data_IF_921624398869
#
_entry.id   IF_921624398869
#
_cell.length_a   1.000
_cell.length_b   1.000
_cell.length_c   1.000
_cell.angle_alpha   90.00
_cell.angle_beta   90.00
_cell.angle_gamma   90.00
#
_symmetry.space_group_name_H-M   'P 1'
#
loop_
_entity.id
_entity.type
_entity.pdbx_description
1 polymer ?
#
# COMPACT_ATOMS: atom_id res chain seq x y z
N UNK A 1 3.69 11.91 10.26
CA UNK A 1 4.49 12.91 9.80
C UNK A 1 3.54 13.48 8.77
N UNK A 2 2.93 14.98 8.84
CA UNK A 2 2.11 15.07 7.90
C UNK A 2 1.42 14.22 7.10
N UNK A 3 0.69 13.56 7.49
CA UNK A 3 -0.18 12.57 7.16
C UNK A 3 -1.13 12.03 8.56
N UNK A 4 -1.12 12.49 9.43
CA UNK A 4 -2.44 12.48 10.48
C UNK A 4 -3.61 12.11 10.55
N UNK A 5 -4.39 13.37 9.45
CA UNK A 5 -5.64 13.59 9.10
C UNK A 5 -5.90 12.02 8.59
N UNK A 6 -5.17 11.34 7.34
CA UNK A 6 -5.50 10.70 6.00
C UNK A 6 -5.26 9.16 6.81
N UNK A 7 -4.18 9.07 8.05
CA UNK A 7 -3.72 8.09 8.52
C UNK A 7 -4.77 7.46 9.80
N UNK A 8 -5.75 8.44 10.69
CA UNK A 8 -6.24 8.82 11.37
C UNK A 8 -7.95 8.02 10.81
N UNK A 9 -8.07 8.55 9.33
CA UNK A 9 -9.44 8.39 8.67
C UNK A 9 -8.99 6.59 8.28
N UNK A 10 -7.88 6.47 7.75
CA UNK A 10 -8.18 4.82 7.64
C UNK A 10 -7.90 4.03 8.81
N UNK A 11 -7.08 4.52 9.99
CA UNK A 11 -7.32 3.62 11.02
C UNK A 11 -8.75 3.48 11.64
N UNK A 12 -9.64 4.58 11.34
CA UNK A 12 -10.80 4.58 11.81
C UNK A 12 -11.79 3.39 10.89
N UNK A 13 -11.33 3.28 9.58
CA UNK A 13 -11.99 2.75 8.59
C UNK A 13 -11.44 1.77 8.92
N UNK A 14 -10.45 0.79 9.52
CA UNK A 14 -10.04 -0.23 9.47
C UNK A 14 -10.25 -0.78 10.96
N UNK A 15 -10.88 0.26 11.80
CA UNK A 15 -10.52 -0.49 13.36
C UNK A 15 -11.65 -1.16 13.30
N UNK A 16 -12.97 -1.77 12.61
CA UNK A 16 -13.33 -2.68 13.02
C UNK A 16 -12.76 -4.36 12.58
N UNK A 17 -11.92 -4.46 12.17
CA UNK A 17 -10.74 -5.48 12.00
C UNK A 17 -10.44 -6.12 13.36
N UNK A 18 -9.99 -5.07 14.40
CA UNK A 18 -9.57 -5.02 15.72
C UNK A 18 -10.99 -5.70 16.49
N UNK A 19 -11.93 -5.84 16.22
CA UNK A 19 -13.24 -6.26 16.89
C UNK A 19 -13.80 -7.60 15.94
N UNK A 20 -12.66 -8.33 14.97
CA UNK A 20 -13.38 -9.60 14.45
C UNK A 20 -14.42 -9.35 13.02
N UNK A 21 -14.88 -7.92 12.94
CA UNK A 21 -15.71 -7.83 12.11
C UNK A 21 -15.08 -7.19 10.59
N UNK A 22 -15.65 -7.31 9.72
CA UNK A 22 -15.30 -6.50 8.43
C UNK A 22 -15.19 -5.37 8.51
N UNK A 23 -13.92 -5.03 8.00
CA UNK A 23 -13.60 -3.28 7.75
C UNK A 23 -14.72 -3.21 5.96
N UNK A 24 -14.71 -1.64 6.04
CA UNK A 24 -15.35 -1.63 4.61
C UNK A 24 -13.75 -1.56 3.41
N UNK A 25 -13.62 -1.91 2.40
CA UNK A 25 -12.71 -1.95 1.56
C UNK A 25 -12.45 -0.37 1.22
N UNK A 26 -11.14 -0.52 1.33
CA UNK A 26 -10.42 0.71 1.27
C UNK A 26 -9.64 1.30 0.04
N UNK A 27 -9.49 2.19 -0.60
CA UNK A 27 -8.69 2.85 -1.61
C UNK A 27 -8.41 4.12 -1.31
N UNK A 28 -6.75 4.10 -1.71
CA UNK A 28 -5.84 5.24 -1.19
C UNK A 28 -5.36 5.72 -2.68
N UNK A 29 -5.63 6.82 -2.64
CA UNK A 29 -5.35 7.71 -4.04
C UNK A 29 -4.23 8.72 -3.46
N UNK A 30 -3.79 9.01 -4.47
CA UNK A 30 -2.46 10.48 -4.93
C UNK A 30 -1.53 10.05 -5.51
N UNK A 31 -0.61 11.17 -5.78
CA UNK A 31 0.33 10.75 -6.70
C UNK A 31 1.67 10.17 -6.35
N UNK A 32 2.90 9.79 -6.97
CA UNK A 32 4.08 9.38 -6.63
C UNK A 32 4.56 10.46 -5.18
N UNK A 33 5.33 9.78 -4.27
CA UNK A 33 6.02 9.99 -3.14
C UNK A 33 5.19 10.28 -2.30
N UNK A 34 3.48 10.66 -2.41
CA UNK A 34 2.87 11.52 -1.47
C UNK A 34 2.48 10.59 0.30
N UNK A 35 3.20 9.10 0.29
CA UNK A 35 3.85 8.85 1.57
C UNK A 35 2.43 7.57 1.96
N UNK A 36 1.76 7.33 0.40
CA UNK A 36 0.44 6.60 0.70
C UNK A 36 0.64 4.87 1.23
N UNK A 37 2.23 4.27 0.66
CA UNK A 37 2.49 3.11 0.88
C UNK A 37 3.21 2.71 2.57
N UNK A 38 3.84 4.20 2.80
CA UNK A 38 4.10 3.80 4.08
C UNK A 38 3.48 4.15 5.46
N UNK A 39 2.48 5.47 4.61
CA UNK A 39 1.16 5.36 6.22
C UNK A 39 0.68 4.28 6.16
N UNK A 40 0.28 3.35 4.99
CA UNK A 40 -0.50 2.01 4.98
C UNK A 40 0.35 1.11 5.94
N UNK A 41 1.39 1.23 5.39
CA UNK A 41 2.47 0.30 6.57
C UNK A 41 2.67 0.26 7.43
N UNK A 42 2.73 1.63 8.07
CA UNK A 42 2.79 2.00 9.56
C UNK A 42 1.18 1.64 10.44
N UNK A 43 0.16 1.84 10.12
CA UNK A 43 -1.28 1.73 10.33
C UNK A 43 -1.61 0.13 10.21
N UNK A 44 -1.08 -0.61 9.62
CA UNK A 44 -1.09 -2.43 9.49
C UNK A 44 -0.20 -3.09 10.65
N UNK A 45 1.07 -2.42 10.57
CA UNK A 45 1.88 -2.75 11.61
C UNK A 45 1.38 -2.13 13.27
N UNK A 46 0.88 -0.88 13.10
CA UNK A 46 0.21 -0.66 14.89
C UNK A 46 -1.10 -1.71 15.29
N UNK A 47 -2.23 -1.85 14.00
CA UNK A 47 -2.97 -2.96 14.28
C UNK A 47 -2.16 -4.45 14.70
N UNK A 48 -1.20 -4.32 13.94
CA UNK A 48 -0.51 -6.01 13.73
C UNK A 48 -0.54 -6.31 15.44
N UNK A 49 0.45 -5.19 15.94
CA UNK A 49 0.79 -5.39 17.13
C UNK A 49 -0.87 -5.40 18.31
N UNK A 50 -1.07 -4.67 18.08
CA UNK A 50 -2.40 -4.31 18.90
C UNK A 50 -3.43 -5.89 18.80
N UNK A 51 -3.49 -6.23 17.59
CA UNK A 51 -4.16 -7.61 17.52
C UNK A 51 -3.36 -8.80 18.12
N UNK A 52 -1.91 -8.64 18.26
CA UNK A 52 -1.15 -9.51 18.80
C UNK A 52 -1.43 -9.76 21.10
N UNK A 53 -1.65 -8.20 20.89
CA UNK A 53 -1.85 -7.81 22.51
C UNK A 53 -3.20 -8.18 23.18
N UNK A 54 -4.42 -8.69 22.41
CA UNK A 54 -5.25 -8.76 22.56
C UNK A 54 -5.82 -10.25 22.02
N UNK A 55 -4.82 -11.20 21.53
CA UNK A 55 -5.19 -12.14 21.03
C UNK A 55 -6.44 -12.14 20.13
N UNK A 56 -6.44 -11.36 19.02
CA UNK A 56 -7.53 -10.72 17.79
C UNK A 56 -6.68 -11.52 16.49
N UNK A 57 -7.50 -12.35 16.02
CA UNK A 57 -7.14 -13.22 14.59
C UNK A 57 -6.96 -12.39 13.55
N UNK A 58 -6.30 -11.40 13.44
CA UNK A 58 -5.95 -10.49 11.97
C UNK A 58 -4.69 -10.98 10.93
N UNK A 59 -4.63 -10.82 9.91
CA UNK A 59 -3.86 -11.19 9.33
C UNK A 59 -3.30 -10.51 7.57
N UNK A 60 -2.48 -9.44 8.03
CA UNK A 60 -2.41 -8.13 7.01
C UNK A 60 -1.53 -9.23 6.16
N UNK A 61 -1.58 -8.78 4.95
CA UNK A 61 -1.24 -9.65 3.74
C UNK A 61 -0.89 -8.33 2.75
N UNK A 62 0.10 -7.79 1.98
CA UNK A 62 1.10 -6.81 1.52
C UNK A 62 1.35 -7.61 -0.21
N UNK A 63 0.79 -7.17 -0.97
CA UNK A 63 1.27 -7.06 -2.35
C UNK A 63 1.60 -6.14 -2.93
N UNK A 64 2.99 -6.00 -3.50
CA UNK A 64 2.75 -4.87 -4.79
C UNK A 64 2.35 -5.93 -6.09
N UNK A 65 2.07 -5.07 -6.66
CA UNK A 65 1.35 -5.75 -8.30
C UNK A 65 2.21 -5.01 -9.28
N UNK A 66 3.07 -4.24 -9.15
CA UNK A 66 4.25 -3.52 -9.99
C UNK A 66 5.10 -4.48 -10.02
N UNK A 67 5.67 -4.91 -9.01
CA UNK A 67 7.04 -6.21 -8.75
C UNK A 67 6.49 -7.30 -10.19
N UNK A 68 7.29 -7.49 -11.04
CA UNK A 68 7.74 -8.79 -12.04
C UNK A 68 7.29 -10.37 -11.43
N UNK A 69 6.53 -11.50 -12.13
CA UNK A 69 6.40 -12.74 -11.27
C UNK A 69 5.95 -12.63 -10.14
N UNK A 70 4.64 -11.60 -9.83
CA UNK A 70 4.44 -11.38 -8.47
C UNK A 70 2.84 -11.41 -9.05
N UNK A 71 2.39 -10.53 -9.72
CA UNK A 71 1.10 -10.35 -10.28
C UNK A 71 0.91 -9.78 -12.23
N UNK A 72 1.75 -10.68 -12.87
CA UNK A 72 1.53 -10.48 -14.08
C UNK A 72 0.66 -11.32 -14.92
N UNK A 73 -0.16 -12.22 -13.83
CA UNK A 73 -1.38 -13.33 -14.42
C UNK A 73 -1.80 -13.23 -12.79
N UNK A 74 -3.26 -14.00 -13.16
CA UNK A 74 -4.57 -13.65 -11.94
C UNK A 74 -4.03 -15.27 -11.48
N UNK A 75 -3.31 -16.18 -12.12
CA UNK A 75 -2.56 -17.24 -11.48
C UNK A 75 -1.75 -17.49 -10.11
N UNK A 76 -0.76 -16.05 -10.77
CA UNK A 76 0.51 -15.39 -9.88
C UNK A 76 0.00 -15.08 -9.00
N UNK A 77 -0.78 -13.63 -8.81
CA UNK A 77 -1.09 -13.09 -7.90
C UNK A 77 -1.90 -14.22 -6.94
N UNK A 78 -2.66 -15.52 -7.17
CA UNK A 78 -3.88 -16.10 -6.53
C UNK A 78 -2.43 -17.22 -5.62
N UNK A 79 -1.49 -17.60 -6.38
CA UNK A 79 -0.09 -18.34 -5.79
C UNK A 79 0.95 -17.42 -4.92
N UNK A 80 1.17 -16.48 -5.07
CA UNK A 80 1.51 -15.25 -4.07
C UNK A 80 0.43 -15.39 -2.83
N UNK A 81 -0.83 -15.28 -3.04
CA UNK A 81 -1.37 -15.17 -1.68
C UNK A 81 -1.43 -16.33 -0.85
N UNK A 82 -1.56 -17.64 -1.49
CA UNK A 82 -1.36 -18.94 -1.15
C UNK A 82 -0.17 -18.81 -0.48
N UNK A 83 0.81 -18.40 -0.85
CA UNK A 83 2.19 -18.53 -0.09
C UNK A 83 2.32 -17.68 0.85
N UNK A 84 1.86 -16.71 1.23
CA UNK A 84 1.30 -15.86 2.47
C UNK A 84 1.06 -16.59 3.63
N UNK A 85 -0.12 -17.89 3.02
CA UNK A 85 -0.55 -18.49 4.33
C UNK A 85 0.46 -19.44 4.57
N UNK A 86 1.85 -19.69 4.13
CA UNK A 86 2.97 -20.71 4.03
C UNK A 86 2.63 -21.70 3.17
N UNK A 87 1.87 -21.85 2.31
CA UNK A 87 1.43 -22.87 1.34
C UNK A 87 2.17 -22.67 0.16
N UNK A 88 2.97 -23.75 -0.62
CA UNK A 88 3.89 -23.35 -1.88
C UNK A 88 3.01 -24.47 -3.03
N UNK A 89 2.59 -23.47 -4.05
CA UNK A 89 1.41 -23.89 -5.23
C UNK A 89 2.57 -23.69 -6.11
N UNK A 90 3.12 -25.15 -7.35
CA UNK A 90 3.55 -24.76 -8.98
C UNK A 90 3.21 -23.87 -9.41
N UNK A 91 4.43 -22.67 -9.73
CA UNK A 91 4.30 -21.56 -10.58
C UNK A 91 3.30 -21.90 -11.58
N UNK A 92 2.85 -22.85 -12.45
CA UNK A 92 2.28 -23.33 -13.79
C UNK A 92 1.91 -24.70 -13.78
N UNK A 93 0.85 -24.87 -14.35
CA UNK A 93 0.01 -25.81 -14.32
C UNK A 93 -1.25 -26.53 -13.54
N UNK A 94 -1.91 -25.95 -13.04
CA UNK A 94 -2.97 -25.94 -12.40
C UNK A 94 -4.10 -25.42 -13.29
N UNK A 95 -5.10 -25.73 -13.43
CA UNK A 95 -6.17 -24.73 -14.06
C UNK A 95 -6.47 -23.70 -12.42
N UNK A 96 -6.77 -22.35 -13.28
CA UNK A 96 -7.31 -21.13 -12.23
C UNK A 96 -8.53 -21.22 -11.42
N UNK A 97 -9.61 -22.18 -11.54
CA UNK A 97 -10.11 -22.67 -10.76
C UNK A 97 -9.72 -23.27 -9.57
N UNK A 98 -8.71 -24.27 -9.70
CA UNK A 98 -8.26 -25.08 -8.97
C UNK A 98 -7.61 -24.91 -7.36
N UNK A 99 -6.53 -23.59 -8.28
CA UNK A 99 -5.64 -22.57 -7.26
C UNK A 99 -6.81 -21.52 -6.34
N UNK A 100 -7.74 -21.16 -7.09
CA UNK A 100 -9.19 -20.68 -6.31
C UNK A 100 -9.20 -21.21 -5.25
N UNK A 101 -10.07 -22.38 -5.57
CA UNK A 101 -10.30 -23.56 -4.85
C UNK A 101 -9.07 -24.07 -3.79
N UNK A 102 -7.81 -23.73 -3.48
CA UNK A 102 -6.67 -24.11 -3.10
C UNK A 102 -6.75 -22.59 -2.10
N UNK A 103 -7.07 -21.74 -2.48
CA UNK A 103 -6.99 -20.40 -1.64
C UNK A 103 -8.03 -20.10 -0.87
N UNK A 104 -9.35 -20.62 -1.06
CA UNK A 104 -10.28 -20.47 -0.56
C UNK A 104 -10.71 -21.22 1.09
N UNK A 105 -10.16 -22.53 0.41
CA UNK A 105 -9.78 -23.47 1.82
C UNK A 105 -8.96 -22.77 2.91
N UNK A 106 -7.46 -22.41 1.94
CA UNK A 106 -6.36 -21.65 3.14
C UNK A 106 -7.38 -19.92 3.93
N UNK A 107 -8.03 -19.72 3.37
CA UNK A 107 -8.56 -18.88 4.01
C UNK A 107 -9.49 -18.89 5.04
N UNK A 108 -10.40 -20.23 4.60
CA UNK A 108 -11.26 -20.54 5.48
C UNK A 108 -11.01 -21.02 6.56
N UNK A 109 -9.80 -21.64 6.63
CA UNK A 109 -9.35 -22.63 8.15
C UNK A 109 -9.30 -22.02 9.07
N UNK A 110 -9.71 -21.04 9.68
CA UNK A 110 -9.49 -20.29 10.89
C UNK A 110 -10.51 -18.92 10.95
N UNK A 111 -11.37 -18.39 11.88
CA UNK A 111 -12.19 -17.58 12.29
C UNK A 111 -11.05 -16.02 12.21
N UNK A 112 -10.96 -15.47 10.94
CA UNK A 112 -9.89 -14.33 10.97
C UNK A 112 -10.49 -13.06 10.31
N UNK A 113 -9.68 -12.14 10.58
CA UNK A 113 -9.89 -10.73 9.60
C UNK A 113 -8.69 -11.06 8.60
N UNK A 114 -8.76 -10.77 7.56
CA UNK A 114 -7.39 -10.47 6.48
C UNK A 114 -7.65 -9.30 5.79
N UNK A 115 -6.42 -8.31 6.18
CA UNK A 115 -6.72 -7.25 5.41
C UNK A 115 -5.48 -7.20 4.15
N UNK A 116 -6.07 -7.78 2.91
CA UNK A 116 -5.39 -8.04 1.59
C UNK A 116 -5.51 -6.56 1.42
N UNK A 117 -3.78 -6.22 1.30
CA UNK A 117 -2.99 -4.81 0.40
C UNK A 117 -2.62 -4.71 -0.92
N UNK A 118 -3.44 -4.41 -1.86
CA UNK A 118 -2.86 -4.40 -3.14
C UNK A 118 -2.33 -3.05 -3.48
N UNK A 119 -1.21 -2.65 -3.72
CA UNK A 119 0.46 -1.72 -3.26
C UNK A 119 0.37 -1.73 -5.08
N UNK A 120 -0.24 -0.34 -5.89
CA UNK A 120 -0.04 -0.19 -7.30
C UNK A 120 -0.93 -0.96 -8.05
N UNK A 121 -2.35 -1.11 -7.04
CA UNK A 121 -3.17 -1.94 -8.09
C UNK A 121 -3.90 -1.71 -9.39
N UNK A 122 -3.53 -0.18 -9.58
CA UNK A 122 -3.43 0.36 -11.37
C UNK A 122 -2.94 -0.69 -12.06
N UNK A 123 -1.61 -1.22 -11.96
CA UNK A 123 -0.77 -1.44 -12.27
C UNK A 123 -1.43 -3.36 -12.87
N UNK A 124 -1.89 -3.21 -11.64
CA UNK A 124 -2.72 -5.21 -11.48
C UNK A 124 -3.97 -4.82 -12.31
N UNK A 125 -4.92 -4.36 -12.74
CA UNK A 125 -5.91 -4.35 -13.72
C UNK A 125 -5.12 -3.69 -15.08
N UNK A 126 -4.78 -3.12 -15.40
CA UNK A 126 -3.48 -2.78 -16.81
C UNK A 126 -2.74 -4.18 -17.14
N UNK A 127 -2.62 -5.36 -16.79
CA UNK A 127 -1.73 -6.02 -16.42
C UNK A 127 -2.86 -7.71 -17.05
N UNK A 128 -3.95 -7.96 -16.28
CA UNK A 128 -4.60 -8.77 -16.29
C UNK A 128 -6.13 -8.65 -15.96
N UNK A 129 -6.73 -7.61 -15.98
CA UNK A 129 -7.56 -6.51 -16.16
C UNK A 129 -8.76 -6.43 -14.63
N UNK A 130 -10.00 -6.13 -14.68
CA UNK A 130 -10.21 -6.03 -12.95
C UNK A 130 -11.49 -7.03 -13.15
N UNK A 131 -10.98 -8.13 -13.61
CA UNK A 131 -12.29 -8.85 -13.43
C UNK A 131 -11.63 -9.69 -11.95
N UNK A 132 -10.70 -9.88 -12.09
CA UNK A 132 -9.75 -10.04 -10.34
C UNK A 132 -9.96 -9.70 -9.04
N UNK A 133 -10.22 -8.45 -9.20
CA UNK A 133 -11.13 -8.09 -8.14
C UNK A 133 -12.41 -8.23 -7.77
N UNK A 134 -13.37 -8.20 -8.72
CA UNK A 134 -14.43 -8.79 -8.73
C UNK A 134 -14.46 -10.18 -8.32
N UNK A 135 -13.41 -10.71 -8.53
CA UNK A 135 -14.05 -12.09 -7.73
C UNK A 135 -13.21 -12.10 -6.46
N UNK A 136 -11.99 -11.22 -6.06
CA UNK A 136 -11.47 -11.20 -4.39
C UNK A 136 -12.70 -10.55 -3.75
N UNK A 137 -13.41 -9.85 -4.20
CA UNK A 137 -14.62 -8.72 -3.47
C UNK A 137 -15.65 -9.81 -3.03
N UNK A 138 -15.84 -10.37 -4.01
CA UNK A 138 -17.20 -11.30 -4.02
C UNK A 138 -16.99 -12.56 -3.13
N UNK A 139 -15.48 -13.21 -2.97
CA UNK A 139 -15.17 -14.17 -1.45
C UNK A 139 -15.88 -13.95 -0.80
N UNK A 140 -15.80 -13.03 0.02
CA UNK A 140 -16.85 -13.33 1.30
C UNK A 140 -17.90 -13.72 1.15
N UNK A 141 -18.34 -13.91 0.53
CA UNK A 141 -19.81 -14.49 0.06
C UNK A 141 -20.02 -15.94 -0.04
N UNK A 142 -18.70 -16.63 -0.21
CA UNK A 142 -18.29 -18.12 0.31
C UNK A 142 -17.42 -18.38 1.36
N UNK A 143 -16.56 -17.43 1.81
CA UNK A 143 -16.20 -17.66 3.26
C UNK A 143 -17.51 -18.09 4.73
N UNK A 144 -17.08 -18.94 5.14
CA UNK A 144 -17.73 -19.01 6.73
C UNK A 144 -16.83 -18.33 8.19
N UNK A 145 -15.94 -18.77 7.77
CA UNK A 145 -15.07 -18.33 8.99
C UNK A 145 -14.34 -17.23 9.29
N UNK A 146 -13.68 -17.28 8.06
CA UNK A 146 -13.03 -15.89 7.86
C UNK A 146 -13.70 -14.77 7.23
N UNK A 147 -12.98 -13.33 7.04
CA UNK A 147 -13.15 -12.58 6.05
C UNK A 147 -12.18 -11.38 5.66
N UNK A 148 -12.59 -10.71 4.30
CA UNK A 148 -11.62 -10.30 3.75
C UNK A 148 -11.71 -8.89 3.38
N UNK A 149 -11.01 -7.92 4.15
CA UNK A 149 -10.96 -6.31 3.41
C UNK A 149 -9.91 -6.14 2.46
N UNK A 150 -10.62 -5.75 1.61
CA UNK A 150 -9.09 -5.22 0.29
C UNK A 150 -9.10 -4.31 0.14
N UNK A 151 -7.78 -3.34 0.66
CA UNK A 151 -7.06 -2.53 0.61
C UNK A 151 -6.12 -1.58 -1.00
N UNK A 152 -6.80 -0.96 -1.60
CA UNK A 152 -6.27 -0.95 -2.75
C UNK A 152 -5.27 0.46 -2.76
N UNK A 153 -4.09 0.79 -3.19
CA UNK A 153 -3.15 1.87 -3.38
C UNK A 153 -2.98 2.01 -4.57
N UNK A 154 -3.36 3.10 -5.24
CA UNK A 154 -3.05 3.93 -6.53
C UNK A 154 -2.41 4.99 -6.46
N UNK A 155 -1.68 5.03 -7.73
CA UNK A 155 -1.11 6.39 -7.92
C UNK A 155 -1.99 7.25 -9.56
N UNK A 156 -3.11 6.64 -9.51
CA UNK A 156 -4.30 7.21 -10.50
C UNK A 156 -5.00 7.16 -9.64
N UNK A 157 -5.66 8.46 -9.80
CA UNK A 157 -6.82 9.40 -8.93
C UNK A 157 -7.74 8.86 -9.55
N UNK A 158 -8.08 8.90 -10.64
CA UNK A 158 -9.25 8.63 -11.75
C UNK A 158 -9.54 6.85 -11.73
N UNK A 159 -8.51 6.33 -11.02
CA UNK A 159 -9.00 4.73 -11.09
C UNK A 159 -9.72 4.10 -11.24
N UNK A 160 -10.82 4.39 -10.09
CA UNK A 160 -12.19 3.65 -9.86
C UNK A 160 -13.38 4.07 -10.93
N UNK A 161 -13.03 5.24 -11.36
CA UNK A 161 -14.25 5.58 -12.58
C UNK A 161 -13.49 4.81 -14.01
N UNK A 162 -12.34 3.98 -13.69
CA UNK A 162 -12.20 3.36 -15.40
C UNK A 162 -12.76 1.80 -15.08
N UNK A 163 -13.18 1.55 -13.77
CA UNK A 163 -13.20 -0.13 -13.53
C UNK A 163 -14.58 -0.59 -14.53
N UNK A 164 -15.07 -1.88 -14.65
CA UNK A 164 -15.95 -2.24 -15.13
C UNK A 164 -17.22 -1.54 -14.12
N UNK A 165 -18.19 -1.68 -13.87
CA UNK A 165 -19.39 -0.76 -13.42
C UNK A 165 -19.79 -1.94 -12.35
N UNK A 166 -19.83 -3.01 -12.49
CA UNK A 166 -19.77 -4.54 -11.62
C UNK A 166 -18.88 -4.33 -10.91
N UNK A 167 -17.20 -4.53 -10.81
CA UNK A 167 -16.54 -4.24 -10.26
C UNK A 167 -16.57 -2.98 -9.22
N UNK A 168 -16.65 -2.08 -9.32
CA UNK A 168 -16.78 -0.73 -9.04
C UNK A 168 -18.24 -1.12 -7.78
N UNK A 169 -19.44 -1.31 -8.48
CA UNK A 169 -20.52 -2.07 -7.41
C UNK A 169 -20.15 -2.99 -6.13
N UNK A 170 -19.37 -4.17 -6.83
CA UNK A 170 -19.15 -4.96 -5.77
C UNK A 170 -17.75 -4.89 -4.67
N UNK A 171 -17.29 -3.95 -4.98
CA UNK A 171 -15.63 -3.02 -4.01
C UNK A 171 -16.73 -2.19 -3.03
N UNK A 172 -17.75 -1.80 -2.94
CA UNK A 172 -18.08 -0.53 -1.85
C UNK A 172 -17.10 0.15 -0.75
N UNK A 173 -15.85 0.90 -1.27
CA UNK A 173 -15.28 1.28 -1.37
C UNK A 173 -15.27 2.42 -0.03
N UNK A 174 -14.30 2.71 0.82
CA UNK A 174 -14.18 4.45 1.19
C UNK A 174 -12.79 4.29 0.71
N UNK A 175 -12.91 5.78 0.15
CA UNK A 175 -12.10 6.86 -0.66
C UNK A 175 -10.98 7.71 0.07
N UNK A 176 -9.64 7.69 0.11
CA UNK A 176 -8.76 8.50 0.71
C UNK A 176 -7.93 8.63 -0.10
N UNK A 177 -7.86 9.95 -0.20
CA UNK A 177 -6.90 10.87 -1.18
C UNK A 177 -5.59 11.89 -0.29
N UNK A 178 -4.14 11.35 -0.63
CA UNK A 178 -3.29 11.95 -0.26
C UNK A 178 -2.54 12.77 -1.02
N UNK A 179 -3.04 14.04 -0.35
CA UNK A 179 -2.74 15.38 -1.53
C UNK A 179 -1.32 15.21 -1.72
N UNK A 180 -1.05 16.29 -2.56
CA UNK A 180 0.51 16.38 -2.75
C UNK A 180 1.69 16.59 -2.02
N UNK A 181 2.79 16.82 -1.38
CA UNK A 181 3.41 17.87 0.16
C UNK A 181 3.90 19.24 -1.03
N UNK A 182 3.48 20.27 0.44
CA UNK A 182 3.41 21.72 0.39
C UNK A 182 5.84 21.95 0.44
N UNK A 183 6.09 22.65 0.04
CA UNK A 183 7.27 23.25 0.44
C UNK A 183 7.84 22.75 1.47
N UNK A 184 7.50 23.35 2.69
CA UNK A 184 7.51 23.61 3.95
C UNK A 184 7.23 22.08 4.83
N UNK A 185 6.25 21.13 4.21
CA UNK A 185 6.45 19.48 4.43
C UNK A 185 7.45 18.66 4.13
N UNK A 186 7.61 19.06 2.70
CA UNK A 186 9.48 18.06 2.52
C UNK A 186 10.25 19.05 3.16
N UNK A 187 10.45 20.53 3.47
CA UNK A 187 11.25 20.80 3.82
C UNK A 187 11.51 20.18 5.29
N UNK A 188 10.72 20.12 6.01
CA UNK A 188 10.58 19.41 7.45
C UNK A 188 10.90 18.06 7.19
N UNK A 189 10.55 16.94 6.69
CA UNK A 189 10.78 15.66 5.96
C UNK A 189 12.47 15.70 5.89
N UNK A 190 12.74 16.62 4.80
CA UNK A 190 14.43 16.61 4.56
C UNK A 190 15.32 16.89 5.67
N UNK A 191 14.45 17.51 6.47
CA UNK A 191 15.52 18.36 8.10
C UNK A 191 15.61 16.87 8.81
N UNK A 192 14.73 16.00 9.12
CA UNK A 192 14.81 15.25 9.97
C UNK A 192 15.27 14.18 9.26
N UNK A 193 15.47 13.70 7.60
CA UNK A 193 16.29 12.66 6.85
C UNK A 193 17.86 13.11 6.91
N UNK A 194 17.81 14.67 6.84
CA UNK A 194 19.24 15.31 6.78
C UNK A 194 20.10 14.55 8.11
N UNK A 195 19.69 15.10 9.31
CA UNK A 195 19.85 14.67 10.39
C UNK A 195 20.59 13.40 11.48
N UNK A 196 20.28 12.35 10.68
CA UNK A 196 20.15 10.56 10.39
C UNK A 196 21.02 10.70 9.06
N UNK A 197 21.52 11.26 8.28
CA UNK A 197 21.82 10.93 6.93
C UNK A 197 23.19 11.30 7.21
N UNK A 198 23.61 12.51 7.23
CA UNK A 198 25.13 13.09 7.27
C UNK A 198 25.41 14.06 8.56
N UNK A 199 26.78 14.19 8.86
CA UNK A 199 27.39 14.64 9.62
C UNK A 199 26.70 16.49 10.44
N UNK A 200 27.13 16.47 11.43
CA UNK A 200 26.65 17.68 12.08
C UNK A 200 27.77 18.90 11.01
N UNK A 201 26.47 19.65 10.69
CA UNK A 201 27.33 21.02 10.19
C UNK A 201 27.63 20.71 8.53
N UNK A 202 27.52 19.85 7.94
CA UNK A 202 27.51 19.30 6.39
C UNK A 202 26.51 19.59 5.68
N UNK A 203 25.50 20.15 5.86
CA UNK A 203 23.94 20.99 5.23
C UNK A 203 24.45 21.91 5.41
N UNK A 204 24.92 22.76 4.85
CA UNK A 204 24.62 24.32 4.69
C UNK A 204 23.19 25.03 4.72
N UNK A 205 23.36 26.24 5.26
CA UNK A 205 21.82 26.49 5.39
C UNK A 205 21.43 27.18 3.41
N UNK A 206 20.36 26.72 3.50
CA UNK A 206 19.54 26.88 2.39
C UNK A 206 19.97 26.09 1.50
N UNK A 207 20.32 24.57 1.78
CA UNK A 207 20.00 23.58 0.89
C UNK A 207 18.62 22.98 0.90
N UNK A 208 18.40 22.68 2.39
CA UNK A 208 17.18 21.81 2.21
C UNK A 208 15.66 22.80 1.71
N UNK A 209 15.87 24.12 1.93
CA UNK A 209 14.95 25.19 1.49
C UNK A 209 14.73 24.94 -0.49
N UNK A 210 16.38 24.64 -0.72
CA UNK A 210 16.31 24.55 -2.31
C UNK A 210 15.72 23.54 -3.02
N UNK A 211 16.05 22.30 -2.14
CA UNK A 211 15.87 21.14 -2.22
C UNK A 211 14.34 20.70 -2.49
N UNK A 212 13.88 21.18 -1.13
CA UNK A 212 12.08 21.24 -0.91
C UNK A 212 11.72 22.42 -2.33
N UNK A 213 11.54 23.56 -2.00
CA UNK A 213 11.20 24.01 -3.32
C UNK A 213 10.81 23.27 -4.32
N UNK A 214 11.92 22.81 -5.19
CA UNK A 214 12.21 21.94 -6.37
C UNK A 214 11.40 21.14 -6.26
N UNK A 215 11.25 20.23 -5.51
CA UNK A 215 10.67 18.83 -5.37
C UNK A 215 9.18 19.07 -5.34
N UNK A 216 8.73 20.35 -4.48
CA UNK A 216 7.30 21.21 -4.57
C UNK A 216 7.17 21.88 -5.98
N UNK A 217 7.28 22.32 -6.75
CA UNK A 217 7.45 22.64 -7.95
C UNK A 217 7.03 21.43 -9.00
N UNK A 218 7.85 20.24 -8.61
CA UNK A 218 7.73 19.20 -9.69
C UNK A 218 6.61 18.24 -9.09
N UNK A 219 5.81 18.46 -8.61
CA UNK A 219 4.61 17.08 -8.15
C UNK A 219 4.69 16.93 -6.70
N UNK A 220 5.45 17.44 -6.04
CA UNK A 220 5.45 17.21 -4.33
C UNK A 220 5.86 15.88 -4.12
N UNK A 221 6.58 15.34 -4.60
CA UNK A 221 7.36 14.68 -4.83
C UNK A 221 8.65 14.34 -3.40
N UNK A 222 8.22 13.53 -2.49
CA UNK A 222 8.90 13.46 -1.46
C UNK A 222 10.31 12.70 -1.79
N UNK A 223 10.03 11.66 -2.31
CA UNK A 223 11.51 10.67 -3.11
C UNK A 223 12.44 11.85 -3.82
N UNK A 224 11.99 12.33 -5.16
CA UNK A 224 12.97 12.96 -5.77
C UNK A 224 13.56 14.68 -4.50
N UNK A 225 12.81 14.82 -3.44
CA UNK A 225 13.27 15.53 -2.72
C UNK A 225 14.62 15.33 -2.12
N UNK A 226 14.46 13.60 -1.62
CA UNK A 226 15.44 12.85 -0.88
C UNK A 226 16.61 12.67 -1.82
N UNK A 227 16.45 12.34 -2.83
CA UNK A 227 17.46 12.18 -3.88
C UNK A 227 18.55 12.97 -4.29
N UNK A 228 17.57 14.43 -4.48
CA UNK A 228 17.87 15.56 -4.84
C UNK A 228 19.21 15.97 -3.92
N UNK A 229 18.66 15.65 -2.47
CA UNK A 229 19.41 16.14 -1.07
C UNK A 229 20.43 14.96 -1.09
N UNK A 230 20.91 13.74 -1.41
CA UNK A 230 21.18 13.11 -1.68
C UNK A 230 22.70 12.78 -3.08
N UNK A 231 22.36 13.23 -3.96
CA UNK A 231 22.99 13.51 -5.16
C UNK A 231 23.60 14.84 -4.28
N UNK A 232 22.99 15.78 -4.56
CA UNK A 232 23.95 17.11 -4.22
C UNK A 232 25.02 16.53 -2.77
N UNK A 233 24.59 15.42 -1.66
CA UNK A 233 25.80 15.78 -0.56
C UNK A 233 27.06 14.43 -1.50
N UNK A 234 26.76 13.50 -2.17
CA UNK A 234 27.41 13.07 -2.79
C UNK A 234 28.57 13.98 -4.40
N UNK A 235 28.19 14.96 -4.73
CA UNK A 235 28.96 15.52 -5.41
C UNK A 235 29.61 16.47 -4.52
N UNK A 236 29.38 17.19 -3.51
CA UNK A 236 30.14 18.14 -2.53
C UNK A 236 31.18 17.19 -1.84
N UNK A 237 31.26 15.85 -1.51
CA UNK A 237 32.02 14.99 -0.96
C UNK A 237 33.08 14.69 -2.04
N UNK A 238 32.37 14.39 -3.60
CA UNK A 238 33.36 14.05 -5.05
C UNK A 238 34.68 15.39 -4.96
N UNK A 239 33.80 16.84 -4.80
CA UNK A 239 34.57 17.99 -4.39
C UNK A 239 35.26 19.04 -3.64
N UNK A 240 35.44 17.75 -2.32
CA UNK A 240 35.99 18.02 -1.27
C UNK A 240 35.27 19.60 -0.48
N UNK A 241 33.98 19.48 -0.96
CA UNK A 241 33.56 20.85 -0.25
C UNK A 241 33.14 20.56 0.98
#
# INVERSE_FOLDING_TARGET
>A
IYREEQMSEAANILAPALRNEKPSNLFIYGKTGTGKTLSMKSIVNSMKEIAVKNNIALKPIYVNCKLKRVADTEYRLISQLIKSFGRDVPSTGLPTDEIYNIFYKLLDQEKQVILLILDEIDQLTKKIGDEVLYNLTRINAELKNSQICLIGISNNLIFAENLDPRVKSSLSEEDIIFPPYNALQIQEILRNRSNSAFNDGTVQTGVIEKCSAYAAREHGDVRRAIDLLRVAGEIAERSGS
#
